data_IF_428717725731
#
_entry.id   IF_428717725731
#
_cell.length_a   1.000
_cell.length_b   1.000
_cell.length_c   1.000
_cell.angle_alpha   90.00
_cell.angle_beta   90.00
_cell.angle_gamma   90.00
#
_symmetry.space_group_name_H-M   'P 1'
#
loop_
_entity.id
_entity.type
_entity.pdbx_description
1 polymer ?
#
# COMPACT_ATOMS: atom_id res chain seq x y z
N UNK A 1 11.63 -7.18 -18.13
CA UNK A 1 11.39 -6.41 -17.41
C UNK A 1 11.54 -6.69 -15.94
N UNK A 2 11.22 -6.03 -14.74
CA UNK A 2 11.40 -6.36 -13.10
C UNK A 2 11.52 -7.28 -13.00
N UNK A 3 10.87 -8.56 -13.46
CA UNK A 3 10.63 -9.84 -13.08
C UNK A 3 12.15 -11.18 -13.31
N UNK A 4 12.71 -10.48 -14.77
CA UNK A 4 13.84 -10.75 -14.93
C UNK A 4 15.21 -10.07 -13.78
N UNK A 5 14.71 -8.81 -13.75
CA UNK A 5 16.11 -8.15 -13.25
C UNK A 5 16.02 -8.90 -11.52
N UNK A 6 14.88 -9.42 -11.24
CA UNK A 6 15.18 -9.63 -9.46
C UNK A 6 15.40 -10.92 -9.86
N UNK A 7 15.06 -12.12 -10.61
CA UNK A 7 15.73 -13.10 -11.22
C UNK A 7 17.25 -13.08 -10.82
N UNK A 8 17.52 -12.57 -11.91
CA UNK A 8 19.11 -12.42 -11.89
C UNK A 8 19.47 -11.78 -10.90
N UNK A 9 19.14 -10.83 -9.80
CA UNK A 9 19.60 -10.40 -8.61
C UNK A 9 19.36 -11.57 -7.20
N UNK A 10 18.42 -12.67 -7.63
CA UNK A 10 17.95 -13.39 -6.55
C UNK A 10 17.29 -12.68 -5.50
N UNK A 11 16.46 -11.88 -5.84
CA UNK A 11 15.30 -10.85 -4.69
C UNK A 11 14.12 -11.98 -5.35
N UNK A 12 13.24 -11.83 -4.18
CA UNK A 12 12.21 -12.08 -3.90
C UNK A 12 11.08 -11.07 -4.44
N UNK A 13 9.79 -11.35 -4.81
CA UNK A 13 8.47 -10.87 -5.12
C UNK A 13 7.73 -10.95 -4.04
N UNK A 14 6.97 -9.91 -3.49
CA UNK A 14 6.11 -9.71 -2.33
C UNK A 14 4.87 -8.41 -3.04
N UNK A 15 3.82 -9.37 -2.92
CA UNK A 15 2.31 -8.76 -3.77
C UNK A 15 2.00 -7.76 -2.12
N UNK A 16 1.75 -7.01 -2.04
CA UNK A 16 0.75 -6.18 -1.28
C UNK A 16 -0.66 -5.61 -1.62
N UNK A 17 -1.63 -4.82 -1.13
CA UNK A 17 -2.28 -4.47 -0.68
C UNK A 17 -2.70 -3.11 -0.07
N UNK A 18 -2.76 -2.11 -0.30
CA UNK A 18 -2.81 -1.46 0.49
C UNK A 18 -4.25 -0.27 0.43
N UNK A 19 -4.72 -1.04 1.78
CA UNK A 19 -6.44 0.07 1.75
C UNK A 19 -6.39 1.63 2.65
N UNK A 20 -7.58 2.25 2.03
CA UNK A 20 -7.90 3.26 3.43
C UNK A 20 -8.77 2.93 4.43
N UNK A 21 -8.08 3.27 5.93
CA UNK A 21 -9.16 3.56 6.50
C UNK A 21 -10.75 3.30 6.51
N UNK A 22 -11.36 2.83 6.97
CA UNK A 22 -12.87 2.38 6.90
C UNK A 22 -13.37 4.17 7.59
N UNK A 23 -12.87 4.41 7.47
CA UNK A 23 -13.30 5.93 7.99
C UNK A 23 -13.44 6.65 6.01
N UNK A 24 -12.28 6.66 5.88
CA UNK A 24 -12.84 7.02 4.10
C UNK A 24 -14.21 6.29 3.49
N UNK A 25 -14.35 5.24 4.05
CA UNK A 25 -15.40 4.44 3.05
C UNK A 25 -17.03 5.24 3.39
N UNK A 26 -17.42 5.57 2.60
CA UNK A 26 -18.81 5.66 2.66
C UNK A 26 -20.17 4.19 2.85
N UNK A 27 -19.54 3.11 2.30
CA UNK A 27 -20.22 1.91 2.70
C UNK A 27 -19.42 0.82 3.35
N UNK A 28 -20.35 0.08 4.01
CA UNK A 28 -19.59 -1.39 4.48
C UNK A 28 -19.75 -2.29 3.59
N UNK A 29 -18.97 -3.55 3.34
CA UNK A 29 -18.70 -4.49 2.47
C UNK A 29 -20.32 -4.98 1.79
N UNK A 30 -21.36 -5.09 2.87
CA UNK A 30 -22.65 -5.17 2.45
C UNK A 30 -23.45 -4.30 1.98
N UNK A 31 -23.05 -3.05 1.35
CA UNK A 31 -23.20 -1.68 1.02
C UNK A 31 -24.27 -0.91 1.77
N UNK A 32 -24.90 -1.63 3.11
CA UNK A 32 -25.06 -0.25 4.01
C UNK A 32 -24.29 0.77 4.52
N UNK A 33 -24.85 1.75 4.57
CA UNK A 33 -24.06 2.99 5.04
C UNK A 33 -23.40 2.36 5.81
N UNK A 34 -21.77 3.55 6.12
CA UNK A 34 -21.09 3.14 7.58
C UNK A 34 -20.98 4.11 8.18
N UNK A 35 -20.89 3.74 9.56
CA UNK A 35 -21.12 5.10 10.58
C UNK A 35 -19.86 5.95 11.08
N UNK A 36 -19.18 5.03 10.56
CA UNK A 36 -17.44 5.93 10.63
C UNK A 36 -16.97 6.75 10.04
N UNK A 37 -17.30 6.65 8.77
CA UNK A 37 -17.48 7.93 7.50
C UNK A 37 -17.54 9.38 7.74
N UNK A 38 -16.42 9.88 7.22
CA UNK A 38 -16.18 11.10 7.42
C UNK A 38 -16.15 12.13 6.51
N UNK A 39 -17.50 11.53 5.62
CA UNK A 39 -17.84 12.58 4.67
C UNK A 39 -16.54 12.51 3.36
N UNK A 40 -15.31 11.89 3.67
CA UNK A 40 -13.75 12.23 2.73
C UNK A 40 -14.30 12.04 1.75
N UNK A 41 -13.34 12.70 0.29
CA UNK A 41 -13.43 12.30 -0.93
C UNK A 41 -13.36 11.15 -1.40
N UNK A 42 -12.82 10.74 -3.08
CA UNK A 42 -12.20 10.05 -3.60
C UNK A 42 -10.31 10.93 -3.43
N UNK A 43 -10.40 12.03 -3.67
CA UNK A 43 -9.04 12.49 -4.15
C UNK A 43 -8.79 12.69 -2.41
N UNK A 44 -9.69 12.93 -1.60
CA UNK A 44 -8.75 12.66 0.08
C UNK A 44 -8.35 11.63 -0.09
N UNK A 45 -8.42 10.35 -0.05
CA UNK A 45 -8.24 8.89 0.45
C UNK A 45 -7.33 8.69 -0.50
N UNK A 46 -7.44 9.14 -1.99
CA UNK A 46 -6.17 8.97 -2.69
C UNK A 46 -5.06 9.85 -2.32
N UNK A 47 -5.26 11.02 -1.49
CA UNK A 47 -4.05 12.02 -0.94
C UNK A 47 -3.36 11.26 0.46
N UNK A 48 -4.51 10.55 0.86
CA UNK A 48 -4.04 9.41 2.07
C UNK A 48 -3.17 8.76 1.43
N UNK A 49 -3.69 7.86 0.79
CA UNK A 49 -2.40 6.74 0.50
C UNK A 49 -1.03 7.40 0.24
N UNK A 50 -1.28 8.32 -0.81
CA UNK A 50 0.17 9.11 -1.32
C UNK A 50 0.96 9.77 -0.23
N UNK A 51 0.16 10.17 0.72
CA UNK A 51 1.17 10.60 2.20
C UNK A 51 1.41 9.48 3.17
N UNK A 52 0.50 8.77 2.93
CA UNK A 52 1.45 7.66 3.77
C UNK A 52 2.00 6.81 3.39
N UNK A 53 2.37 6.53 1.72
CA UNK A 53 3.48 5.90 1.03
C UNK A 53 4.73 6.67 1.03
N UNK A 54 4.44 7.73 1.41
CA UNK A 54 5.60 9.28 1.29
C UNK A 54 6.45 8.99 2.61
N UNK A 55 5.75 8.42 3.71
CA UNK A 55 6.29 8.45 5.00
C UNK A 55 6.88 6.82 5.29
N UNK A 56 6.29 5.96 4.06
CA UNK A 56 6.28 4.56 4.35
C UNK A 56 7.96 4.89 3.81
N UNK A 57 8.28 5.20 2.81
CA UNK A 57 9.00 5.51 1.61
C UNK A 57 10.51 5.80 2.40
N UNK A 58 10.32 7.06 3.25
CA UNK A 58 11.10 7.64 4.35
C UNK A 58 11.85 6.80 5.32
N UNK A 59 10.93 6.05 5.97
CA UNK A 59 10.90 4.95 7.15
C UNK A 59 12.22 3.84 6.43
N UNK A 60 11.96 3.49 5.01
CA UNK A 60 12.53 2.59 4.93
C UNK A 60 14.26 3.29 4.02
N UNK A 61 14.12 4.18 3.45
CA UNK A 61 15.56 4.75 3.30
C UNK A 61 15.93 5.19 4.76
N UNK A 62 15.29 5.28 5.95
CA UNK A 62 16.19 5.59 7.00
C UNK A 62 16.77 3.97 8.02
N UNK A 63 16.41 3.09 7.30
CA UNK A 63 16.16 1.89 7.97
C UNK A 63 17.81 1.27 6.94
N UNK A 64 17.74 1.49 6.08
CA UNK A 64 18.75 1.33 5.00
C UNK A 64 18.36 0.00 3.97
N UNK A 65 16.93 -0.29 4.72
CA UNK A 65 16.02 -1.20 3.09
C UNK A 65 15.71 -0.12 1.60
N UNK A 66 15.61 -1.44 0.67
CA UNK A 66 15.71 -0.52 -0.67
C UNK A 66 14.89 -2.00 -1.32
N UNK A 67 13.93 -1.71 -2.38
CA UNK A 67 12.62 -2.47 -2.99
C UNK A 67 12.33 -1.88 -4.39
N UNK A 68 12.03 -2.51 -5.26
CA UNK A 68 11.74 -1.53 -6.56
C UNK A 68 10.55 -2.47 -6.79
N UNK A 69 9.38 -1.89 -7.55
CA UNK A 69 8.79 -2.66 -8.29
C UNK A 69 7.68 -1.26 -9.00
N UNK A 70 6.21 -2.01 -9.00
CA UNK A 70 5.12 -1.44 -9.52
C UNK A 70 3.84 -1.11 -9.03
N UNK A 71 3.48 0.13 -9.12
CA UNK A 71 2.27 0.03 -8.08
C UNK A 71 1.12 0.64 -9.06
N UNK A 72 -0.29 0.16 -8.83
CA UNK A 72 -1.56 0.20 -9.82
C UNK A 72 -2.49 0.91 -8.52
N UNK A 73 -3.07 1.40 -8.66
CA UNK A 73 -3.94 2.50 -8.15
C UNK A 73 -5.46 1.44 -8.68
N UNK A 74 -6.29 1.15 -7.87
CA UNK A 74 -7.37 0.58 -8.31
C UNK A 74 -8.90 1.56 -7.47
N UNK A 75 -10.18 1.87 -8.19
CA UNK A 75 -11.29 1.92 -7.12
C UNK A 75 -11.85 1.22 -6.68
N UNK A 76 -12.18 1.19 -5.49
CA UNK A 76 -13.04 0.54 -4.66
C UNK A 76 -14.68 0.90 -4.78
N UNK A 77 -15.65 -0.38 -4.59
CA UNK A 77 -16.96 -0.07 -5.03
C UNK A 77 -17.83 0.86 -4.42
N UNK A 78 -17.10 1.66 -3.90
CA UNK A 78 -17.63 3.00 -3.00
C UNK A 78 -16.78 4.04 -3.43
N UNK A 79 -16.58 3.83 -4.85
CA UNK A 79 -15.06 5.40 -5.23
C UNK A 79 -13.95 5.22 -4.06
N UNK A 80 -13.19 4.79 -3.17
CA UNK A 80 -12.23 4.95 -2.46
C UNK A 80 -11.42 4.19 -3.58
N UNK A 81 -9.69 4.38 -3.44
CA UNK A 81 -8.85 4.00 -4.15
C UNK A 81 -8.11 2.78 -2.77
N UNK A 82 -7.57 2.06 -3.35
CA UNK A 82 -6.48 1.28 -3.02
C UNK A 82 -5.55 0.66 -3.93
N UNK A 83 -4.24 0.32 -3.19
CA UNK A 83 -3.08 0.25 -4.03
C UNK A 83 -2.58 -1.09 -4.13
N UNK A 84 -2.67 -1.62 -5.51
CA UNK A 84 -1.61 -3.34 -5.86
C UNK A 84 -0.46 -2.65 -5.85
N UNK A 85 0.59 -3.61 -4.86
CA UNK A 85 1.94 -3.21 -4.81
C UNK A 85 2.68 -4.33 -5.36
N UNK A 86 3.71 -4.88 -6.67
CA UNK A 86 4.20 -5.93 -6.96
C UNK A 86 5.75 -5.21 -6.48
N UNK A 87 6.05 -5.74 -5.51
CA UNK A 87 7.56 -4.99 -4.64
C UNK A 87 8.52 -6.46 -4.90
N UNK A 88 9.81 -5.94 -5.31
CA UNK A 88 11.30 -6.81 -5.47
C UNK A 88 11.84 -6.42 -4.47
N UNK A 89 12.58 -7.66 -3.67
CA UNK A 89 13.55 -7.06 -2.98
C UNK A 89 14.41 -8.39 -2.33
N UNK A 90 15.68 -7.78 -1.71
CA UNK A 90 16.56 -8.86 -1.03
C UNK A 90 15.55 -10.04 -0.18
N UNK A 91 15.66 -10.94 -0.45
CA UNK A 91 14.99 -12.22 0.41
C UNK A 91 15.22 -11.66 1.82
N UNK A 92 16.55 -11.30 2.21
CA UNK A 92 16.89 -11.19 3.81
C UNK A 92 15.86 -9.59 4.55
N UNK A 93 15.31 -8.58 3.46
CA UNK A 93 14.59 -7.86 4.03
C UNK A 93 12.97 -7.50 3.74
N UNK A 94 12.98 -9.14 3.70
CA UNK A 94 11.57 -9.38 3.11
C UNK A 94 10.63 -8.96 4.64
N UNK A 95 11.21 -9.81 5.09
CA UNK A 95 10.40 -9.20 7.09
C UNK A 95 9.97 -8.17 7.42
N UNK A 96 11.57 -7.80 7.79
CA UNK A 96 11.65 -6.07 7.41
C UNK A 96 10.84 -4.97 7.38
N UNK A 97 10.88 -5.10 5.70
CA UNK A 97 10.15 -4.26 4.72
C UNK A 97 8.34 -4.46 5.25
N UNK A 98 8.02 -5.97 5.18
CA UNK A 98 6.46 -6.45 5.66
C UNK A 98 6.08 -5.86 6.85
N UNK A 99 6.95 -5.52 7.69
CA UNK A 99 6.77 -5.73 9.09
C UNK A 99 6.38 -3.85 9.46
N UNK A 100 7.23 -3.36 8.17
CA UNK A 100 7.42 -1.83 8.70
C UNK A 100 6.23 -1.26 7.57
N UNK A 101 5.72 -1.97 6.41
CA UNK A 101 4.56 -1.60 5.50
C UNK A 101 3.23 -1.38 6.83
N UNK A 102 3.01 -2.64 7.00
CA UNK A 102 2.01 -2.66 8.27
C UNK A 102 1.98 -1.90 9.30
N UNK A 103 3.35 -0.87 9.89
CA UNK A 103 2.69 -0.02 10.74
C UNK A 103 2.24 1.05 10.20
N UNK A 104 2.31 1.67 8.61
CA UNK A 104 1.76 2.80 8.18
C UNK A 104 0.32 2.16 7.25
N UNK A 105 0.26 1.07 7.13
CA UNK A 105 -1.01 1.05 6.11
C UNK A 105 -2.73 0.14 7.01
N UNK A 106 -1.76 -0.31 7.92
CA UNK A 106 -3.06 -1.02 8.87
C UNK A 106 -3.14 -0.39 10.09
N UNK A 107 -3.57 0.75 10.21
CA UNK A 107 -3.87 1.30 10.97
C UNK A 107 -5.59 1.67 11.73
#
# INVERSE_FOLDING_TARGET
>A
GLELIAEMRGDCAVFYTITCPSRFHATLNNGRPNPKWTCATVRQSSDYLVDTFAAFRKAMHKAGLRWYGVRVAEPHHDGTVHWHLLCFMRKKDRRSITALLRKFAIR
#
